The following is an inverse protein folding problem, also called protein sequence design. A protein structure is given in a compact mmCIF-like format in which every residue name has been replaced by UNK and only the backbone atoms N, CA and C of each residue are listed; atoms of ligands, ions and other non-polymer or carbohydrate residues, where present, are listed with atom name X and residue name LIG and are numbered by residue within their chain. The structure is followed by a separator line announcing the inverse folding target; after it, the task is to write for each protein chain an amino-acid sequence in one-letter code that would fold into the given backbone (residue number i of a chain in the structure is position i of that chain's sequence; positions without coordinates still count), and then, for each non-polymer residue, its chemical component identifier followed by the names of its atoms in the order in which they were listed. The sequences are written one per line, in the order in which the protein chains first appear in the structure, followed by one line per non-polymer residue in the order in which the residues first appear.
data_IF_406711499999
#
_entry.id   IF_406711499999
#
_cell.length_a   1.000
_cell.length_b   1.000
_cell.length_c   1.000
_cell.angle_alpha   90.00
_cell.angle_beta   90.00
_cell.angle_gamma   90.00
#
_symmetry.space_group_name_H-M   'P 1'
#
loop_
_entity.id
_entity.type
_entity.pdbx_description
1 polymer ?
#
# COMPACT_ATOMS: atom_id res chain seq x y z
N UNK A 1 -51.01 24.66 7.26
CA UNK A 1 -50.86 25.39 6.05
C UNK A 1 -49.61 25.92 7.59
N UNK A 2 -49.64 25.64 9.06
CA UNK A 2 -48.09 26.37 9.60
C UNK A 2 -47.05 25.23 9.62
N UNK A 3 -47.20 23.74 9.41
CA UNK A 3 -46.48 22.76 8.56
C UNK A 3 -45.54 23.01 7.08
N UNK A 4 -45.80 23.55 6.27
CA UNK A 4 -45.19 23.79 5.02
C UNK A 4 -44.25 25.25 5.61
N UNK A 5 -44.11 25.99 5.75
CA UNK A 5 -42.96 27.05 6.94
C UNK A 5 -41.68 26.48 7.36
N UNK A 6 -41.95 25.41 7.74
CA UNK A 6 -40.74 24.63 8.58
C UNK A 6 -39.67 23.67 7.64
N UNK A 7 -40.43 23.24 6.85
CA UNK A 7 -39.84 22.20 5.91
C UNK A 7 -38.65 23.65 5.54
N UNK A 8 -38.59 24.65 4.76
CA UNK A 8 -37.54 24.79 4.41
C UNK A 8 -36.30 25.43 5.40
N UNK A 9 -36.88 25.85 6.67
CA UNK A 9 -36.06 26.25 7.20
C UNK A 9 -35.53 24.73 8.12
N UNK A 10 -35.88 23.59 8.23
CA UNK A 10 -35.26 22.22 8.64
C UNK A 10 -33.96 21.96 7.32
N UNK A 11 -34.69 22.33 5.92
CA UNK A 11 -33.48 21.50 4.90
C UNK A 11 -32.53 22.89 5.01
N UNK A 12 -32.74 24.14 5.27
CA UNK A 12 -30.84 25.22 6.29
C UNK A 12 -30.23 24.62 6.54
N UNK A 13 -30.92 24.04 7.79
CA UNK A 13 -30.37 24.06 9.13
C UNK A 13 -29.76 22.59 8.85
N UNK A 14 -30.18 21.77 8.12
CA UNK A 14 -29.77 20.03 7.34
C UNK A 14 -28.49 20.32 6.72
N UNK A 15 -28.70 21.58 5.88
CA UNK A 15 -27.65 21.82 5.33
C UNK A 15 -26.27 22.35 5.85
N UNK A 16 -26.64 23.20 6.64
CA UNK A 16 -25.75 24.12 7.28
C UNK A 16 -24.82 23.11 8.07
N UNK A 17 -25.90 21.69 8.94
CA UNK A 17 -25.10 21.10 9.69
C UNK A 17 -24.19 19.87 8.76
N UNK A 18 -24.71 19.54 7.37
CA UNK A 18 -23.83 18.62 6.36
C UNK A 18 -23.01 19.87 5.72
N UNK A 19 -22.72 21.06 6.06
CA UNK A 19 -21.30 21.42 5.81
C UNK A 19 -20.53 21.80 6.60
N UNK A 20 -20.70 22.20 7.98
CA UNK A 20 -19.86 22.10 9.25
C UNK A 20 -19.48 20.98 9.66
N UNK A 21 -19.86 20.03 8.86
CA UNK A 21 -19.09 18.45 9.48
C UNK A 21 -18.32 18.20 8.28
N UNK A 22 -18.83 18.28 6.95
CA UNK A 22 -18.43 18.20 6.19
C UNK A 22 -16.43 18.77 6.40
N UNK A 23 -16.59 20.24 6.66
CA UNK A 23 -15.45 20.90 6.92
C UNK A 23 -14.67 20.18 7.65
N UNK A 24 -15.00 19.93 9.20
CA UNK A 24 -14.40 18.97 10.28
C UNK A 24 -13.88 17.80 9.79
N UNK A 25 -14.56 16.69 9.18
CA UNK A 25 -14.62 15.62 8.40
C UNK A 25 -13.37 15.64 7.63
N UNK A 26 -13.36 16.65 6.92
CA UNK A 26 -12.17 16.71 5.81
C UNK A 26 -11.12 17.58 5.93
N UNK A 27 -10.88 18.08 7.24
CA UNK A 27 -9.76 18.36 7.89
C UNK A 27 -8.81 17.74 8.14
N UNK A 28 -7.49 18.02 8.31
CA UNK A 28 -6.63 16.85 8.73
C UNK A 28 -6.32 16.70 10.33
N UNK A 29 -6.37 15.52 11.06
CA UNK A 29 -6.65 14.89 11.89
C UNK A 29 -5.63 15.72 13.01
N UNK A 30 -4.71 15.99 13.17
CA UNK A 30 -3.63 16.70 13.62
C UNK A 30 -3.00 17.50 12.44
N UNK A 31 -3.27 19.12 12.19
CA UNK A 31 -2.21 19.74 11.92
C UNK A 31 -0.72 19.89 12.25
N UNK A 32 -0.42 19.66 13.41
CA UNK A 32 1.20 19.69 13.42
C UNK A 32 1.72 18.89 13.59
N UNK A 33 1.33 17.48 13.22
CA UNK A 33 2.08 16.18 13.15
C UNK A 33 2.15 16.48 11.76
N UNK A 34 3.14 16.43 10.93
CA UNK A 34 3.69 16.53 10.17
C UNK A 34 4.73 15.09 9.46
N UNK A 35 4.90 13.88 10.40
CA UNK A 35 5.52 12.85 10.50
C UNK A 35 4.69 11.32 9.57
N UNK A 36 5.80 11.75 8.57
CA UNK A 36 5.05 10.41 7.40
C UNK A 36 4.90 8.87 8.70
N UNK A 37 3.83 8.72 8.34
CA UNK A 37 3.55 7.11 8.79
C UNK A 37 3.43 5.99 7.66
N UNK A 38 3.77 4.69 8.10
CA UNK A 38 3.50 3.56 6.53
C UNK A 38 2.19 3.25 6.78
N UNK A 39 1.48 3.31 5.77
CA UNK A 39 0.11 2.90 6.17
C UNK A 39 0.14 1.87 4.71
N UNK A 40 0.08 0.44 4.63
CA UNK A 40 -0.25 -0.89 4.26
C UNK A 40 -1.83 -0.51 3.56
N UNK A 41 -1.50 -1.03 1.87
CA UNK A 41 -3.06 -1.80 1.51
C UNK A 41 -2.79 -2.91 1.23
N UNK A 42 -3.34 -3.69 1.61
CA UNK A 42 -2.92 -5.43 1.02
C UNK A 42 -3.84 -5.83 -0.08
N UNK A 43 -4.00 -6.16 -1.36
CA UNK A 43 -4.57 -6.50 -2.74
C UNK A 43 -5.83 -7.21 -2.05
N UNK A 44 -6.58 -6.57 -3.29
CA UNK A 44 -8.12 -6.96 -2.75
C UNK A 44 -9.31 -6.50 -1.72
N UNK A 45 -8.15 -5.16 -0.94
CA UNK A 45 -8.82 -4.58 -0.12
C UNK A 45 -9.46 -3.07 -0.60
N UNK A 46 -10.44 -3.34 -0.20
CA UNK A 46 -11.76 -2.30 -1.02
C UNK A 46 -11.94 -1.04 0.06
N UNK A 47 -12.05 -0.15 -0.41
CA UNK A 47 -12.48 1.41 0.01
C UNK A 47 -12.80 1.53 1.03
N UNK A 48 -14.05 0.73 1.95
CA UNK A 48 -13.89 0.86 3.05
C UNK A 48 -13.81 0.15 4.32
N UNK A 49 -12.77 -0.81 3.45
CA UNK A 49 -11.79 -1.39 4.80
C UNK A 49 -10.55 -0.28 4.77
N UNK A 50 -10.22 0.34 3.91
CA UNK A 50 -8.97 1.06 3.57
C UNK A 50 -9.47 2.54 4.29
N UNK A 51 -10.66 3.26 4.33
CA UNK A 51 -11.40 4.46 5.23
C UNK A 51 -11.23 3.82 6.14
N UNK A 52 -11.67 2.96 6.88
CA UNK A 52 -12.01 2.47 8.22
C UNK A 52 -10.79 2.50 8.85
N UNK A 53 -9.45 1.89 8.17
CA UNK A 53 -7.91 1.67 8.40
C UNK A 53 -7.24 2.89 8.61
N UNK A 54 -7.66 3.72 8.03
CA UNK A 54 -7.19 5.45 7.53
C UNK A 54 -7.78 6.00 9.05
N UNK A 55 -8.65 5.61 9.22
CA UNK A 55 -9.58 6.31 10.18
C UNK A 55 -8.66 5.82 11.80
N UNK A 56 -8.93 4.67 11.65
CA UNK A 56 -8.28 3.96 12.69
C UNK A 56 -7.14 4.45 13.38
N UNK A 57 -6.08 4.20 12.06
CA UNK A 57 -4.48 4.86 12.35
C UNK A 57 -4.18 6.70 12.70
N UNK A 58 -5.46 7.30 12.69
CA UNK A 58 -5.25 8.47 13.17
C UNK A 58 -5.02 9.25 11.59
N UNK A 59 -5.11 8.49 10.39
CA UNK A 59 -4.58 9.69 8.98
C UNK A 59 -6.27 10.15 8.49
N UNK A 60 -6.84 10.21 8.62
CA UNK A 60 -8.24 10.73 8.51
C UNK A 60 -8.97 10.58 9.71
N UNK A 61 -9.89 11.94 9.58
CA UNK A 61 -10.79 12.16 10.73
C UNK A 61 -12.10 11.11 10.65
N UNK A 62 -12.95 10.62 9.45
CA UNK A 62 -13.72 10.23 8.99
C UNK A 62 -13.35 9.14 8.02
N UNK A 63 -14.05 8.10 7.95
CA UNK A 63 -14.25 7.05 7.29
C UNK A 63 -15.36 7.28 6.49
N UNK A 64 -16.52 7.74 6.68
CA UNK A 64 -17.91 8.23 6.22
C UNK A 64 -17.11 8.78 4.82
N UNK A 65 -16.67 10.53 5.30
CA UNK A 65 -16.22 11.22 4.51
C UNK A 65 -15.46 10.73 3.21
N UNK A 66 -14.40 10.08 3.29
CA UNK A 66 -13.45 9.39 2.61
C UNK A 66 -13.94 8.63 1.23
N UNK A 67 -14.91 7.49 1.77
CA UNK A 67 -15.96 7.08 1.56
C UNK A 67 -16.73 7.58 0.39
N UNK A 68 -18.10 9.07 0.75
CA UNK A 68 -18.36 9.82 0.25
C UNK A 68 -17.50 10.25 -1.05
N UNK A 69 -15.93 10.74 -0.24
CA UNK A 69 -15.61 11.64 -1.63
C UNK A 69 -15.32 10.62 -2.52
N UNK A 70 -14.60 9.18 -2.10
CA UNK A 70 -14.31 8.66 -3.35
C UNK A 70 -15.38 8.26 -4.22
N UNK A 71 -16.59 7.89 -3.43
CA UNK A 71 -17.73 7.27 -4.05
C UNK A 71 -18.26 8.70 -5.07
N UNK A 72 -18.46 10.26 -4.87
CA UNK A 72 -18.85 11.27 -5.79
C UNK A 72 -17.82 11.40 -6.74
N UNK A 73 -16.95 10.66 -6.84
CA UNK A 73 -14.98 11.14 -7.77
C UNK A 73 -14.94 10.02 -8.46
N UNK A 74 -15.93 8.69 -8.61
CA UNK A 74 -15.54 7.59 -9.33
C UNK A 74 -14.60 7.10 -9.00
N UNK A 75 -14.15 6.99 -7.60
CA UNK A 75 -12.42 6.81 -7.66
C UNK A 75 -12.67 5.17 -6.64
N UNK A 76 -13.53 4.63 -6.51
CA UNK A 76 -13.58 3.65 -5.18
C UNK A 76 -12.34 2.64 -5.70
N UNK A 77 -12.08 2.11 -6.91
CA UNK A 77 -11.40 1.08 -7.16
C UNK A 77 -10.25 1.89 -7.81
N UNK A 78 -9.85 2.97 -7.76
CA UNK A 78 -8.78 3.58 -8.15
C UNK A 78 -7.60 3.31 -6.99
N UNK A 79 -7.56 2.79 -6.19
CA UNK A 79 -6.46 3.33 -4.70
C UNK A 79 -5.69 1.80 -5.28
N UNK A 80 -4.21 1.67 -5.44
CA UNK A 80 -3.63 0.66 -5.87
C UNK A 80 -3.13 -0.38 -4.22
N UNK A 81 -2.56 -1.28 -4.33
CA UNK A 81 -2.34 -2.24 -3.05
C UNK A 81 -0.70 -1.60 -2.95
N UNK A 82 -0.36 -1.21 -1.71
CA UNK A 82 0.93 -1.16 -1.50
C UNK A 82 1.41 -0.19 -0.34
N UNK A 83 2.54 0.40 -0.19
CA UNK A 83 2.65 1.21 1.48
C UNK A 83 2.45 2.49 0.66
N UNK A 84 2.15 3.24 1.66
CA UNK A 84 1.94 4.48 1.69
C UNK A 84 2.07 5.34 2.61
N UNK A 85 3.34 6.52 2.25
CA UNK A 85 3.41 7.33 3.20
C UNK A 85 2.79 8.82 3.70
N UNK A 86 1.58 8.65 4.66
CA UNK A 86 0.85 9.35 4.51
C UNK A 86 0.96 10.15 6.21
N UNK A 87 0.89 11.49 6.29
CA UNK A 87 0.89 12.16 7.51
C UNK A 87 -0.49 13.03 8.03
N UNK A 88 -0.65 12.66 9.36
CA UNK A 88 -1.84 12.99 10.01
C UNK A 88 -2.42 14.45 9.59
N UNK A 89 -1.60 15.55 9.37
CA UNK A 89 -1.54 17.07 8.99
C UNK A 89 -1.83 17.24 7.85
N UNK A 90 -1.81 15.89 6.68
CA UNK A 90 -2.82 16.18 5.30
C UNK A 90 -4.52 16.25 5.74
N UNK A 91 -5.18 16.76 5.11
CA UNK A 91 -6.54 16.83 4.57
C UNK A 91 -7.09 15.43 3.98
N UNK A 92 -8.07 15.88 3.91
CA UNK A 92 -8.62 14.35 3.19
C UNK A 92 -8.47 14.55 1.95
N UNK A 93 -8.63 15.85 1.39
CA UNK A 93 -8.33 15.02 -0.31
C UNK A 93 -6.64 15.21 -0.86
N UNK A 94 -5.84 15.77 0.49
CA UNK A 94 -4.16 15.48 0.63
C UNK A 94 -4.17 13.89 0.35
N UNK A 95 -4.84 13.58 1.07
CA UNK A 95 -4.92 12.00 1.29
C UNK A 95 -5.36 10.98 0.17
N UNK A 96 -6.45 11.47 -0.14
CA UNK A 96 -6.56 10.97 -1.58
C UNK A 96 -6.31 10.74 -2.81
N UNK A 97 -5.29 12.31 -2.62
CA UNK A 97 -4.51 12.52 -3.88
C UNK A 97 -2.83 11.86 -3.78
N UNK A 98 -2.93 11.47 -2.91
CA UNK A 98 -1.61 10.84 -2.25
C UNK A 98 -2.30 9.31 -2.65
N UNK A 99 -3.01 8.46 -2.19
CA UNK A 99 -3.76 7.35 -2.59
C UNK A 99 -3.67 7.01 -3.83
N UNK A 100 -4.07 7.89 -4.99
CA UNK A 100 -4.93 7.80 -5.93
C UNK A 100 -3.42 8.43 -7.12
N UNK A 101 -2.70 8.95 -6.38
CA UNK A 101 -0.69 9.11 -7.11
C UNK A 101 -0.12 7.64 -6.99
N UNK A 102 -0.21 6.55 -6.16
CA UNK A 102 -0.23 5.54 -5.60
C UNK A 102 0.84 5.34 -4.62
N UNK A 103 1.33 3.87 -4.24
CA UNK A 103 1.90 3.55 -3.27
C UNK A 103 3.70 3.71 -3.65
N UNK A 104 4.47 3.94 -2.29
CA UNK A 104 5.61 4.26 -2.62
C UNK A 104 6.44 3.06 -2.56
N UNK A 105 6.19 1.65 -2.06
CA UNK A 105 6.13 0.38 -2.34
C UNK A 105 5.16 -0.37 -3.09
N UNK A 106 5.68 -1.53 -3.97
CA UNK A 106 4.79 -1.92 -4.39
C UNK A 106 4.75 -3.43 -4.00
N UNK A 107 3.65 -4.31 -3.58
CA UNK A 107 3.86 -5.64 -3.62
C UNK A 107 4.00 -6.53 -5.07
N UNK A 108 5.11 -7.48 -4.53
CA UNK A 108 5.74 -8.56 -5.53
C UNK A 108 6.18 -9.99 -5.06
N UNK A 109 5.07 -10.67 -5.47
CA UNK A 109 5.02 -12.18 -5.12
C UNK A 109 5.44 -12.85 -5.82
N UNK A 110 6.00 -13.76 -5.53
CA UNK A 110 7.18 -14.23 -6.14
C UNK A 110 6.48 -16.30 -5.48
N UNK A 111 5.60 -17.06 -6.37
CA UNK A 111 5.20 -18.04 -5.89
C UNK A 111 6.37 -18.97 -5.57
N UNK A 112 5.92 -19.93 -5.20
CA UNK A 112 6.80 -21.28 -5.08
C UNK A 112 7.33 -22.09 -6.30
N UNK A 113 8.82 -22.93 -7.01
CA UNK A 113 9.00 -23.08 -8.04
C UNK A 113 9.25 -21.98 -8.97
N UNK A 114 9.36 -20.48 -8.59
CA UNK A 114 9.66 -19.78 -9.62
C UNK A 114 11.71 -19.83 -9.49
N UNK A 115 11.99 -19.39 -10.88
CA UNK A 115 13.68 -19.58 -11.34
C UNK A 115 13.88 -18.24 -10.97
N UNK A 116 15.11 -17.91 -10.31
CA UNK A 116 16.05 -16.80 -10.73
C UNK A 116 15.45 -15.86 -11.73
N UNK A 117 15.27 -16.21 -12.89
CA UNK A 117 14.85 -15.22 -14.11
C UNK A 117 13.69 -15.27 -14.22
N UNK A 118 12.20 -16.16 -13.72
CA UNK A 118 11.25 -15.34 -13.37
C UNK A 118 11.19 -14.45 -12.01
N UNK A 119 12.10 -14.65 -10.94
CA UNK A 119 12.26 -13.62 -10.52
C UNK A 119 12.55 -12.28 -10.92
N UNK A 120 13.59 -12.02 -11.67
CA UNK A 120 14.03 -10.85 -12.26
C UNK A 120 13.01 -10.29 -12.66
N UNK A 121 12.19 -11.46 -13.80
CA UNK A 121 11.14 -10.70 -15.08
C UNK A 121 9.95 -9.77 -14.11
N UNK A 122 9.34 -10.75 -12.78
CA UNK A 122 8.45 -10.60 -11.98
C UNK A 122 8.63 -9.16 -11.20
N UNK A 123 9.98 -8.93 -10.87
CA UNK A 123 10.33 -7.84 -10.22
C UNK A 123 10.32 -6.79 -10.92
N UNK A 124 10.80 -7.03 -12.47
CA UNK A 124 11.17 -5.30 -13.43
C UNK A 124 9.69 -4.70 -13.61
N UNK A 125 9.21 -5.95 -13.98
CA UNK A 125 7.13 -5.96 -14.69
C UNK A 125 6.47 -5.53 -14.11
N UNK A 126 6.90 -5.94 -12.52
CA UNK A 126 6.01 -5.58 -11.42
C UNK A 126 6.09 -3.74 -10.76
N UNK A 127 6.83 -3.43 -11.02
CA UNK A 127 8.05 -2.44 -10.47
C UNK A 127 7.83 -1.37 -11.71
N UNK A 128 7.42 -1.92 -13.20
CA UNK A 128 7.31 -0.79 -14.28
C UNK A 128 8.99 -0.21 -14.54
N UNK A 129 10.02 -1.16 -14.21
CA UNK A 129 11.24 -0.40 -14.81
C UNK A 129 11.57 -0.15 -16.06
N UNK A 130 11.96 1.00 -16.74
CA UNK A 130 12.60 1.25 -18.26
C UNK A 130 13.34 0.35 -18.74
N UNK A 131 13.42 0.47 -20.08
CA UNK A 131 13.75 -1.02 -20.55
C UNK A 131 15.62 -0.71 -20.06
N UNK A 132 16.27 0.46 -20.32
CA UNK A 132 17.65 0.22 -19.58
C UNK A 132 17.74 -0.37 -17.86
N UNK A 133 17.26 0.25 -17.58
CA UNK A 133 17.42 0.25 -16.07
C UNK A 133 16.64 -1.63 -16.10
N UNK A 134 16.09 -2.38 -16.71
CA UNK A 134 15.24 -3.39 -16.76
C UNK A 134 16.41 -4.26 -17.02
N UNK A 135 16.97 -3.77 -18.04
CA UNK A 135 18.30 -5.05 -18.37
C UNK A 135 19.29 -5.04 -17.38
N UNK A 136 19.53 -3.71 -16.53
CA UNK A 136 20.92 -3.56 -15.85
C UNK A 136 19.74 -4.01 -14.43
N UNK A 137 19.17 -4.24 -13.98
CA UNK A 137 18.64 -4.92 -13.31
C UNK A 137 18.39 -6.24 -13.14
N UNK A 138 18.25 -6.83 -14.41
CA UNK A 138 18.23 -8.17 -14.53
C UNK A 138 19.71 -8.99 -14.59
N UNK A 139 20.57 -8.07 -15.18
CA UNK A 139 22.10 -8.14 -15.50
C UNK A 139 22.32 -8.82 -13.71
N UNK A 140 22.33 -7.37 -12.76
CA UNK A 140 22.82 -7.80 -11.72
C UNK A 140 21.92 -8.60 -10.48
N UNK A 141 20.69 -8.95 -10.80
CA UNK A 141 20.00 -9.38 -10.31
C UNK A 141 20.80 -11.11 -10.18
N UNK A 142 20.97 -11.82 -11.35
CA UNK A 142 21.30 -12.73 -11.67
C UNK A 142 22.84 -13.12 -11.52
N UNK A 143 23.41 -12.40 -11.23
CA UNK A 143 24.83 -12.22 -11.40
C UNK A 143 24.86 -12.06 -9.12
N UNK A 144 24.03 -11.20 -8.70
CA UNK A 144 23.93 -11.26 -6.89
C UNK A 144 23.31 -12.76 -6.47
N UNK A 145 22.30 -13.44 -7.48
CA UNK A 145 22.20 -14.58 -6.99
C UNK A 145 22.64 -15.55 -7.59
N UNK A 146 24.05 -15.70 -8.17
CA UNK A 146 24.67 -16.64 -8.92
C UNK A 146 24.75 -18.05 -7.79
N UNK A 147 25.01 -18.98 -7.90
CA UNK A 147 24.41 -20.16 -6.83
C UNK A 147 23.28 -20.01 -6.04
N UNK A 148 22.69 -18.84 -5.57
CA UNK A 148 21.66 -19.41 -4.28
C UNK A 148 20.35 -20.26 -4.67
N UNK A 149 19.96 -20.73 -6.04
CA UNK A 149 18.89 -21.43 -6.39
C UNK A 149 18.18 -22.61 -5.24
N UNK A 150 17.32 -21.99 -5.24
CA UNK A 150 16.48 -22.44 -3.79
C UNK A 150 16.79 -22.25 -2.35
N UNK A 151 17.91 -21.01 -2.69
CA UNK A 151 18.14 -20.35 -1.11
C UNK A 151 17.08 -19.05 -1.12
N UNK A 152 16.30 -18.27 -2.14
CA UNK A 152 15.73 -17.36 -2.09
C UNK A 152 13.83 -17.70 -1.78
N UNK A 153 14.04 -17.19 -1.41
CA UNK A 153 12.54 -17.74 -0.21
C UNK A 153 11.23 -17.10 -0.92
N UNK A 154 10.71 -17.73 -1.34
CA UNK A 154 9.26 -17.50 -2.19
C UNK A 154 8.23 -16.86 -1.23
N UNK A 155 7.81 -15.28 -1.40
CA UNK A 155 6.88 -14.83 -0.43
C UNK A 155 6.27 -13.50 -1.07
N UNK A 156 5.65 -13.15 -0.74
CA UNK A 156 4.95 -11.48 -1.15
C UNK A 156 5.77 -10.17 -0.45
N UNK A 157 6.70 -9.55 -1.65
CA UNK A 157 7.48 -8.39 -0.86
C UNK A 157 7.31 -6.70 -1.01
N UNK A 158 7.48 -6.25 -0.30
CA UNK A 158 7.19 -4.75 -0.97
C UNK A 158 8.81 -4.32 -1.36
N UNK A 159 8.92 -3.60 -2.35
CA UNK A 159 9.89 -2.93 -2.60
C UNK A 159 9.65 -1.56 -2.92
N UNK A 160 10.54 -0.45 -3.09
CA UNK A 160 10.30 0.41 -3.90
C UNK A 160 10.66 0.76 -5.23
N UNK A 161 9.98 1.81 -6.53
CA UNK A 161 9.89 1.95 -7.45
C UNK A 161 11.69 1.65 -8.10
N UNK A 162 12.18 1.88 -7.45
CA UNK A 162 13.50 2.25 -7.35
C UNK A 162 14.37 1.29 -7.31
N UNK A 163 13.92 0.45 -6.20
CA UNK A 163 15.16 -0.66 -5.59
C UNK A 163 15.88 -0.88 -6.71
N UNK A 164 17.12 -1.41 -5.95
CA UNK A 164 18.16 -2.19 -6.53
C UNK A 164 18.22 -3.36 -6.76
N UNK A 165 18.76 -4.46 -7.49
CA UNK A 165 18.77 -5.88 -7.93
C UNK A 165 19.36 -6.21 -6.28
N UNK A 166 20.53 -5.89 -6.22
CA UNK A 166 21.35 -6.78 -4.99
C UNK A 166 20.07 -5.97 -3.33
N UNK A 167 19.33 -5.28 -3.63
CA UNK A 167 18.30 -5.08 -2.34
C UNK A 167 17.60 -6.33 -2.28
N UNK A 168 16.94 -6.66 -3.61
CA UNK A 168 15.39 -7.79 -3.45
C UNK A 168 16.47 -8.79 -3.23
N UNK A 169 17.74 -9.38 -4.15
CA UNK A 169 18.50 -10.95 -3.95
C UNK A 169 18.95 -10.72 -1.96
N UNK A 170 19.22 -9.89 -2.10
CA UNK A 170 19.58 -9.96 -0.30
C UNK A 170 17.85 -9.77 0.42
N UNK A 171 16.85 -9.30 0.23
CA UNK A 171 15.86 -9.45 1.25
C UNK A 171 15.42 -11.06 1.24
N UNK A 172 15.40 -11.36 -0.45
CA UNK A 172 14.61 -12.73 -0.28
C UNK A 172 15.74 -13.90 -0.07
N UNK A 173 17.25 -14.09 0.22
CA UNK A 173 18.00 -14.66 0.91
C UNK A 173 17.75 -14.39 2.61
N UNK A 174 18.50 -13.60 3.17
CA UNK A 174 17.81 -13.16 4.33
C UNK A 174 16.98 -13.71 4.91
N UNK A 175 15.23 -13.56 3.48
CA UNK A 175 14.14 -14.28 4.63
C UNK A 175 14.11 -15.96 4.27
N UNK A 176 15.08 -16.48 3.94
CA UNK A 176 15.35 -17.35 3.42
C UNK A 176 16.36 -18.30 4.59
N UNK A 177 17.17 -18.05 5.27
CA UNK A 177 17.97 -17.63 6.53
C UNK A 177 16.64 -17.65 7.35
N UNK A 178 16.33 -16.64 7.68
CA UNK A 178 15.21 -16.50 8.78
C UNK A 178 14.21 -17.62 9.09
N UNK A 179 13.28 -17.97 7.59
CA UNK A 179 12.67 -18.80 7.81
C UNK A 179 12.69 -20.39 7.74
N UNK A 180 14.01 -20.98 7.52
CA UNK A 180 14.30 -21.92 7.53
C UNK A 180 15.50 -21.75 8.16
N UNK A 181 15.29 -22.52 9.88
CA UNK A 181 15.98 -22.40 10.73
C UNK A 181 17.36 -23.85 10.46
N UNK A 182 18.40 -23.29 11.21
CA UNK A 182 19.25 -24.28 11.28
C UNK A 182 18.67 -25.72 11.94
N UNK A 183 17.78 -25.62 12.99
CA UNK A 183 16.81 -26.82 13.99
C UNK A 183 16.29 -27.69 12.57
N UNK A 184 15.47 -26.61 11.40
CA UNK A 184 14.88 -27.31 10.45
C UNK A 184 15.75 -28.30 9.87
N UNK A 185 16.77 -27.54 9.48
CA UNK A 185 18.14 -28.16 8.90
C UNK A 185 18.79 -29.49 8.67
N UNK A 186 18.40 -29.44 10.39
CA UNK A 186 19.38 -30.89 11.14
C UNK A 186 18.63 -31.55 11.22
N UNK A 187 17.33 -31.32 11.15
CA UNK A 187 15.84 -32.46 10.99
C UNK A 187 15.88 -32.79 9.42
N UNK A 188 15.82 -32.24 8.33
CA UNK A 188 15.76 -33.08 6.98
C UNK A 188 17.09 -33.50 7.07
N UNK A 189 18.44 -33.09 7.39
CA UNK A 189 19.59 -34.05 7.63
C UNK A 189 19.21 -35.46 7.57
N UNK A 190 18.67 -35.52 9.05
CA UNK A 190 18.86 -36.45 9.60
C UNK A 190 16.88 -37.41 9.28
N UNK A 191 16.64 -37.02 8.21
CA UNK A 191 15.04 -37.76 7.48
C UNK A 191 16.23 -37.86 6.17
N UNK A 192 16.85 -37.56 5.22
CA UNK A 192 17.51 -37.92 4.06
C UNK A 192 18.12 -36.97 3.39
#
# INVERSE_FOLDING_TARGET
MRKLLFIPLFIILASLFIFVWWKDASSPPDPKDSKPRAFVVTRGQGANSIAQKLAKEGLIKSDLALRTYLELRGKTDKIQAGEYRLAPNLTLQQVVAALLLGPQELWVTFPEGFRREEMAAKTISTLGMEEDRAKAFWTEFLDETEGQEGFLFPDTYLFPRDVLAKTVASKLRSTFDLRVTEGMVSKAQEQG
#
